data_IF_253386903262
#
_entry.id   IF_253386903262
#
_cell.length_a   1.000
_cell.length_b   1.000
_cell.length_c   1.000
_cell.angle_alpha   90.00
_cell.angle_beta   90.00
_cell.angle_gamma   90.00
#
_symmetry.space_group_name_H-M   'P 1'
#
loop_
_entity.id
_entity.type
_entity.pdbx_description
1 polymer ?
#
# COMPACT_ATOMS: atom_id res chain seq x y z
N UNK A 1 -1.10 -17.15 -5.34
CA UNK A 1 0.00 -15.93 -6.19
C UNK A 1 -0.87 -14.76 -5.41
N UNK A 2 0.01 -13.52 -5.80
CA UNK A 2 -0.22 -12.08 -5.22
C UNK A 2 -1.56 -11.85 -6.69
N UNK A 3 -1.21 -12.03 -7.90
CA UNK A 3 -1.84 -11.90 -9.15
C UNK A 3 -3.05 -12.34 -9.75
N UNK A 4 -3.34 -13.77 -8.78
CA UNK A 4 -5.02 -14.17 -9.09
C UNK A 4 -5.82 -14.13 -7.93
N UNK A 5 -5.42 -13.43 -6.49
CA UNK A 5 -6.28 -13.09 -5.37
C UNK A 5 -7.67 -12.25 -5.51
N UNK A 6 -8.95 -11.99 -5.17
CA UNK A 6 -9.49 -11.58 -4.87
C UNK A 6 -9.12 -10.08 -4.46
N UNK A 7 -9.33 -8.87 -5.20
CA UNK A 7 -9.16 -7.78 -4.74
C UNK A 7 -9.32 -7.06 -3.71
N UNK A 8 -9.76 -7.71 -2.78
CA UNK A 8 -10.22 -7.39 -1.35
C UNK A 8 -8.54 -8.38 -0.44
N UNK A 9 -8.34 -9.01 -0.67
CA UNK A 9 -7.05 -9.82 0.16
C UNK A 9 -5.96 -9.11 -0.61
N UNK A 10 -6.01 -8.61 -1.62
CA UNK A 10 -4.85 -7.55 -2.25
C UNK A 10 -4.80 -6.57 -1.79
N UNK A 11 -6.07 -5.68 -1.17
CA UNK A 11 -6.32 -4.59 -0.93
C UNK A 11 -5.51 -4.47 0.85
N UNK A 12 -5.91 -5.10 1.64
CA UNK A 12 -5.92 -5.52 2.79
C UNK A 12 -4.55 -5.72 2.78
N UNK A 13 -3.78 -6.80 2.41
CA UNK A 13 -2.22 -7.24 2.17
C UNK A 13 -1.04 -6.16 2.03
N UNK A 14 -1.91 -5.04 0.90
CA UNK A 14 -1.03 -4.48 0.40
C UNK A 14 -0.74 -3.04 1.70
N UNK A 15 -2.28 -2.38 2.33
CA UNK A 15 -2.10 -1.96 2.88
C UNK A 15 -1.47 -2.25 4.54
N UNK A 16 -1.93 -3.37 5.08
CA UNK A 16 -0.51 -3.80 6.30
C UNK A 16 0.94 -3.67 5.55
N UNK A 17 1.14 -4.03 4.76
CA UNK A 17 2.78 -4.44 4.05
C UNK A 17 3.44 -2.64 4.40
N UNK A 18 2.75 -1.95 3.38
CA UNK A 18 2.88 -0.58 3.53
C UNK A 18 2.65 0.03 4.41
N UNK A 19 1.91 -0.77 5.53
CA UNK A 19 1.90 0.21 6.98
C UNK A 19 3.21 -0.34 7.69
N UNK A 20 3.73 -1.62 7.74
CA UNK A 20 4.43 -2.22 8.55
C UNK A 20 6.02 -1.72 8.19
N UNK A 21 6.41 -1.48 6.65
CA UNK A 21 7.29 -1.28 5.92
C UNK A 21 7.74 0.33 5.83
N UNK A 22 6.87 1.38 6.29
CA UNK A 22 7.03 2.39 5.66
C UNK A 22 7.32 3.55 7.38
N UNK A 23 6.53 2.49 8.27
CA UNK A 23 6.63 3.03 10.00
C UNK A 23 5.57 4.15 9.90
N UNK A 24 4.36 4.27 8.86
CA UNK A 24 3.25 5.74 9.15
C UNK A 24 2.27 5.24 9.72
N UNK A 25 1.79 6.37 10.33
CA UNK A 25 0.38 6.42 10.91
C UNK A 25 -0.81 6.59 9.15
N UNK A 26 -1.47 5.59 9.53
CA UNK A 26 -2.80 5.45 8.69
C UNK A 26 -3.21 6.98 8.08
N UNK A 27 -3.06 8.06 9.04
CA UNK A 27 -2.94 9.44 8.09
C UNK A 27 -2.02 9.84 7.12
N UNK A 28 -1.20 9.35 7.30
CA UNK A 28 0.19 9.46 6.62
C UNK A 28 -0.05 9.12 4.94
N UNK A 29 -0.44 7.20 5.21
CA UNK A 29 -0.88 6.41 4.19
C UNK A 29 -1.53 6.82 3.43
N UNK A 30 -3.01 7.51 3.80
CA UNK A 30 -3.90 8.50 2.78
C UNK A 30 -3.61 9.36 2.44
N UNK A 31 -2.33 9.78 2.14
CA UNK A 31 -1.88 10.92 1.87
C UNK A 31 -0.94 10.57 0.67
N UNK A 32 -0.42 9.37 0.50
CA UNK A 32 0.20 8.53 -0.79
C UNK A 32 -0.77 8.43 -1.93
N UNK A 33 0.33 8.80 -3.24
CA UNK A 33 -0.43 9.23 -4.32
C UNK A 33 0.26 7.96 -5.63
N UNK A 34 -0.50 7.58 -6.56
CA UNK A 34 -0.07 7.02 -7.34
C UNK A 34 0.20 7.81 -8.85
N UNK A 35 0.29 9.33 -8.30
CA UNK A 35 0.63 10.49 -9.55
C UNK A 35 2.02 10.39 -9.56
N UNK A 36 2.79 10.52 -10.66
CA UNK A 36 4.09 9.91 -11.06
C UNK A 36 5.01 10.59 -10.27
N UNK A 37 4.94 12.24 -9.69
CA UNK A 37 5.79 12.87 -9.31
C UNK A 37 5.52 12.03 -7.44
N UNK A 38 4.69 11.12 -7.35
CA UNK A 38 4.37 10.66 -5.56
C UNK A 38 5.04 9.34 -5.85
N UNK A 39 4.77 8.55 -7.07
CA UNK A 39 5.12 7.08 -7.08
C UNK A 39 5.97 6.60 -7.88
N UNK A 40 7.11 6.29 -7.59
CA UNK A 40 7.88 5.83 -8.69
C UNK A 40 8.96 4.61 -8.10
N UNK A 41 8.54 3.36 -8.82
CA UNK A 41 9.24 2.09 -8.78
C UNK A 41 10.59 2.39 -9.78
N UNK A 42 11.65 1.51 -8.89
CA UNK A 42 12.92 1.22 -9.26
C UNK A 42 13.16 0.31 -10.18
N UNK A 43 14.30 0.03 -11.24
CA UNK A 43 14.78 -0.75 -11.90
C UNK A 43 14.54 -2.56 -11.87
N UNK A 44 13.68 -3.07 -12.68
CA UNK A 44 13.22 -4.35 -12.26
C UNK A 44 12.35 -4.76 -10.32
N UNK A 45 11.61 -3.70 -10.54
CA UNK A 45 10.70 -3.45 -9.29
C UNK A 45 11.50 -3.87 -7.89
N UNK A 46 13.02 -3.40 -7.76
CA UNK A 46 13.70 -3.60 -6.68
C UNK A 46 13.80 -2.84 -5.73
N UNK A 47 12.72 -1.13 -5.65
CA UNK A 47 12.16 -0.80 -4.80
C UNK A 47 11.17 0.20 -5.06
N UNK A 48 10.49 0.88 -3.95
CA UNK A 48 9.69 2.04 -4.76
C UNK A 48 9.84 2.99 -3.33
N UNK A 49 9.71 4.18 -4.09
CA UNK A 49 9.65 5.40 -3.52
C UNK A 49 8.09 6.26 -3.38
N UNK A 50 7.74 6.33 -2.22
CA UNK A 50 6.29 6.46 -1.84
C UNK A 50 6.48 8.49 -1.58
N UNK A 51 5.58 9.54 -2.11
CA UNK A 51 5.97 10.93 -1.52
C UNK A 51 4.12 11.10 -1.28
N UNK A 52 3.69 12.09 -0.03
CA UNK A 52 2.60 12.25 -0.23
C UNK A 52 1.93 13.47 -0.92
N UNK A 53 1.05 13.27 -1.45
CA UNK A 53 0.52 14.07 -2.04
C UNK A 53 0.61 16.14 -2.15
N UNK A 54 1.06 17.05 -2.86
CA UNK A 54 0.95 18.14 -2.76
C UNK A 54 0.59 18.70 -1.79
N UNK A 55 0.53 19.58 -1.00
CA UNK A 55 -0.58 20.27 -0.21
C UNK A 55 -0.68 19.53 1.13
N UNK A 56 -0.44 17.85 1.45
CA UNK A 56 -1.05 17.27 2.79
C UNK A 56 0.34 17.95 3.74
N UNK A 57 -0.50 18.03 4.89
CA UNK A 57 0.46 18.72 6.21
C UNK A 57 -0.13 17.49 7.27
N UNK A 58 0.67 16.97 7.75
CA UNK A 58 0.69 15.46 8.23
C UNK A 58 0.78 16.24 10.03
N UNK A 59 -0.47 15.40 10.64
CA UNK A 59 -1.23 16.01 12.17
C UNK A 59 0.02 16.60 12.81
N UNK A 60 1.39 15.75 12.91
CA UNK A 60 2.36 17.05 13.42
C UNK A 60 2.95 17.24 12.53
N UNK A 61 3.00 18.82 12.22
CA UNK A 61 3.50 20.21 11.35
C UNK A 61 4.76 19.95 11.61
N UNK A 62 5.59 19.94 12.89
CA UNK A 62 7.04 19.37 12.92
C UNK A 62 7.78 18.55 12.24
N UNK A 63 7.07 17.57 11.46
CA UNK A 63 7.39 16.70 10.46
C UNK A 63 8.19 16.92 8.91
N UNK A 64 9.57 17.10 9.32
CA UNK A 64 10.13 17.44 8.15
C UNK A 64 9.89 16.93 6.41
N UNK A 65 9.43 17.83 5.76
CA UNK A 65 8.96 16.63 4.60
C UNK A 65 9.88 15.88 3.78
N UNK A 66 11.38 15.86 3.89
CA UNK A 66 12.22 14.71 4.05
C UNK A 66 11.86 13.46 4.58
N UNK A 67 11.07 13.56 5.88
CA UNK A 67 10.84 12.37 6.56
C UNK A 67 9.64 11.85 6.13
N UNK A 68 8.46 12.51 5.25
CA UNK A 68 7.50 12.23 5.06
C UNK A 68 7.41 11.12 3.47
N UNK A 69 8.91 11.49 2.84
CA UNK A 69 9.11 10.36 1.98
C UNK A 69 9.80 8.62 2.63
N UNK A 70 8.61 7.90 1.61
CA UNK A 70 9.25 6.84 1.62
C UNK A 70 10.03 5.97 0.70
N UNK A 71 11.03 5.08 1.00
CA UNK A 71 11.80 4.72 0.49
C UNK A 71 12.02 2.93 0.90
N UNK A 72 11.33 1.96 0.18
CA UNK A 72 10.94 0.66 0.15
C UNK A 72 11.98 -0.35 -0.90
N UNK A 73 12.89 -0.90 0.30
CA UNK A 73 13.66 -2.09 -0.72
C UNK A 73 12.26 -2.86 -0.95
N UNK A 74 12.69 -4.07 -1.89
CA UNK A 74 12.15 -5.37 -2.50
C UNK A 74 12.42 -6.51 -1.07
N UNK A 75 11.85 -7.02 -1.02
CA UNK A 75 12.38 -8.23 -0.21
C UNK A 75 12.56 -9.26 -1.46
N UNK A 76 13.80 -10.07 -0.81
CA UNK A 76 14.77 -10.52 -2.18
C UNK A 76 13.41 -12.10 -2.40
N UNK A 77 13.65 -12.60 -3.45
CA UNK A 77 13.46 -13.74 -4.14
C UNK A 77 14.15 -15.04 -3.05
N UNK A 78 13.83 -15.38 -2.64
CA UNK A 78 14.99 -16.87 -1.93
C UNK A 78 14.02 -18.27 -2.26
N UNK A 79 14.33 -18.58 -3.14
CA UNK A 79 13.95 -19.96 -3.46
C UNK A 79 13.61 -20.90 -2.13
N UNK A 80 14.60 -20.76 -1.54
CA UNK A 80 14.56 -21.67 0.19
C UNK A 80 13.05 -21.07 0.94
N UNK A 81 12.38 -19.79 0.70
CA UNK A 81 11.62 -19.44 1.38
C UNK A 81 10.53 -18.70 0.03
N UNK A 82 9.94 -19.51 -0.74
CA UNK A 82 8.82 -18.98 -1.00
C UNK A 82 7.71 -17.82 -0.49
N UNK A 83 7.56 -18.33 1.02
CA UNK A 83 6.62 -17.21 1.03
C UNK A 83 6.99 -15.60 1.93
N UNK A 84 8.33 -15.96 1.96
CA UNK A 84 9.21 -14.48 2.14
C UNK A 84 8.76 -13.80 0.36
N UNK A 85 8.76 -14.15 -1.01
CA UNK A 85 8.17 -13.83 -1.82
C UNK A 85 7.16 -13.11 -1.96
N UNK A 86 5.91 -13.48 -1.09
CA UNK A 86 4.42 -12.96 -0.99
C UNK A 86 4.31 -11.99 0.25
N UNK A 87 5.56 -11.39 1.15
CA UNK A 87 5.76 -10.85 1.74
C UNK A 87 6.23 -9.01 1.72
N UNK A 88 6.73 -9.38 0.50
CA UNK A 88 7.44 -8.00 -0.15
C UNK A 88 6.44 -7.12 -0.87
N UNK A 89 6.69 -5.72 0.22
CA UNK A 89 5.88 -4.61 0.04
C UNK A 89 5.62 -4.05 -1.61
N UNK A 90 6.92 -3.80 -2.37
CA UNK A 90 7.17 -3.83 -3.26
C UNK A 90 6.23 -4.59 -4.26
N UNK A 91 6.34 -5.35 -4.42
CA UNK A 91 5.68 -6.48 -5.04
C UNK A 91 3.72 -6.25 -4.97
N UNK A 92 3.77 -6.69 -3.67
CA UNK A 92 2.03 -6.33 -3.60
C UNK A 92 1.67 -4.75 -3.70
N UNK A 93 2.73 -3.76 -3.88
CA UNK A 93 2.12 -2.36 -4.19
C UNK A 93 2.29 -2.40 -5.56
N UNK A 94 2.82 -2.62 -6.43
CA UNK A 94 3.25 -3.33 -7.83
C UNK A 94 1.65 -3.80 -8.53
N UNK A 95 1.57 -4.74 -7.78
CA UNK A 95 0.44 -5.86 -8.51
C UNK A 95 -0.78 -4.97 -7.99
N UNK A 96 -1.13 -4.30 -7.16
CA UNK A 96 -2.21 -3.24 -6.55
C UNK A 96 -2.37 -2.34 -7.35
N UNK A 97 -1.52 -1.72 -7.37
CA UNK A 97 -1.44 -0.26 -8.66
C UNK A 97 -1.90 -1.11 -10.04
N UNK A 98 -1.60 -2.00 -10.94
CA UNK A 98 -1.80 -2.35 -11.83
C UNK A 98 -2.86 -3.08 -11.83
N UNK A 99 -3.68 -3.77 -10.99
CA UNK A 99 -4.86 -4.58 -10.97
C UNK A 99 -5.98 -3.18 -10.44
N UNK A 100 -5.56 -1.94 -9.78
CA UNK A 100 -6.82 -0.97 -9.13
C UNK A 100 -6.70 0.03 -10.80
N UNK A 101 -5.69 -0.29 -11.23
CA UNK A 101 -5.43 0.97 -12.73
C UNK A 101 -6.23 1.39 -13.51
N UNK A 102 -7.59 0.18 -13.88
CA UNK A 102 -8.48 0.52 -15.03
C UNK A 102 -9.69 0.77 -14.25
N UNK A 103 -9.90 1.02 -13.01
CA UNK A 103 -11.31 1.40 -12.36
C UNK A 103 -11.11 2.44 -11.64
N UNK A 104 -10.07 3.06 -11.19
CA UNK A 104 -9.19 3.70 -10.13
C UNK A 104 -10.15 5.40 -10.73
N UNK A 105 -10.34 6.32 -10.02
CA UNK A 105 -11.01 7.28 -9.69
C UNK A 105 -10.44 8.12 -9.13
N UNK A 106 -9.52 7.99 -8.63
CA UNK A 106 -8.76 9.46 -7.79
C UNK A 106 -7.12 9.03 -7.88
N UNK A 107 -6.34 9.59 -7.61
CA UNK A 107 -4.62 9.28 -7.63
C UNK A 107 -4.53 9.05 -6.31
N UNK A 108 -5.29 9.05 -5.39
CA UNK A 108 -5.33 8.40 -3.80
C UNK A 108 -4.53 6.81 -3.69
N UNK A 109 -3.39 6.58 -3.04
CA UNK A 109 -2.62 5.40 -3.54
C UNK A 109 -3.74 4.17 -3.07
N UNK A 110 -4.44 4.19 -2.11
CA UNK A 110 -5.81 3.14 -1.75
C UNK A 110 -7.04 3.73 -2.30
N UNK A 111 -7.97 2.45 -3.39
CA UNK A 111 -8.95 3.20 -4.02
C UNK A 111 -9.84 1.57 -3.02
N UNK A 112 -11.49 2.29 -2.77
CA UNK A 112 -12.11 1.37 -2.79
C UNK A 112 -12.29 0.19 -4.02
N UNK A 113 -12.31 -1.13 -3.15
CA UNK A 113 -12.25 -2.37 -4.03
C UNK A 113 -13.97 -2.84 -4.75
N UNK A 114 -14.84 -2.39 -4.05
CA UNK A 114 -16.33 -2.97 -3.78
C UNK A 114 -17.78 -1.69 -4.32
N UNK A 115 -18.95 -2.49 -4.41
CA UNK A 115 -20.44 -1.54 -4.51
C UNK A 115 -19.74 -0.34 -5.21
N UNK A 116 -20.78 0.76 -4.72
CA UNK A 116 -21.02 2.12 -5.66
C UNK A 116 -19.98 2.98 -5.45
N UNK A 117 -19.03 2.65 -4.89
CA UNK A 117 -17.73 3.14 -4.16
C UNK A 117 -16.41 2.56 -4.44
N UNK A 118 -16.82 1.75 -5.44
CA UNK A 118 -15.54 0.91 -6.50
C UNK A 118 -14.76 2.22 -7.23
N UNK A 119 -13.27 2.19 -7.02
CA UNK A 119 -12.70 3.43 -7.78
C UNK A 119 -12.37 4.73 -7.01
N UNK A 120 -13.14 4.83 -5.94
CA UNK A 120 -13.10 5.89 -4.98
C UNK A 120 -12.10 6.38 -4.03
N UNK A 121 -11.52 7.04 -3.39
CA UNK A 121 -10.66 7.20 -2.45
C UNK A 121 -10.70 6.66 -1.09
N UNK A 122 -9.82 5.35 -0.30
CA UNK A 122 -10.14 4.87 0.57
C UNK A 122 -10.28 5.82 2.04
N UNK A 123 -11.30 6.46 3.07
CA UNK A 123 -10.93 7.19 4.23
C UNK A 123 -10.32 6.58 5.07
N UNK A 124 -9.65 7.73 5.90
CA UNK A 124 -8.77 6.65 7.51
C UNK A 124 -9.38 6.34 7.91
N UNK A 125 -10.64 6.36 8.05
CA UNK A 125 -11.31 5.46 8.98
C UNK A 125 -11.20 3.36 8.19
N UNK A 126 -11.24 3.84 7.30
CA UNK A 126 -11.57 2.71 6.40
C UNK A 126 -10.43 1.72 6.32
N UNK A 127 -9.39 2.80 6.11
CA UNK A 127 -8.23 2.58 6.19
C UNK A 127 -7.43 1.46 7.31
N UNK A 128 -7.71 2.49 8.29
CA UNK A 128 -7.37 1.83 9.49
C UNK A 128 -8.03 0.38 9.65
N UNK A 129 -9.19 0.15 9.67
CA UNK A 129 -10.18 -0.89 9.25
C UNK A 129 -9.47 -2.15 8.57
N UNK A 130 -8.99 -1.65 7.20
CA UNK A 130 -8.58 -2.30 6.53
C UNK A 130 -6.92 -3.51 7.02
N UNK A 131 -6.08 -2.61 7.78
CA UNK A 131 -4.90 -2.50 8.75
C UNK A 131 -5.43 -3.86 9.45
N UNK A 132 -6.22 -3.64 10.44
CA UNK A 132 -6.54 -4.27 11.49
C UNK A 132 -7.59 -5.56 10.79
N UNK A 133 -8.71 -5.88 9.99
CA UNK A 133 -9.21 -7.30 9.26
C UNK A 133 -7.63 -7.99 8.80
N UNK A 134 -6.73 -7.07 8.11
CA UNK A 134 -5.58 -7.61 7.65
C UNK A 134 -4.83 -8.57 8.69
N UNK A 135 -4.64 -7.69 9.92
CA UNK A 135 -3.76 -8.80 10.83
C UNK A 135 -5.05 -9.47 11.75
N UNK A 136 -6.09 -9.72 12.17
CA UNK A 136 -7.16 -10.42 12.38
C UNK A 136 -7.17 -11.82 11.62
N UNK A 137 -7.17 -11.57 10.00
CA UNK A 137 -7.36 -12.86 9.38
C UNK A 137 -5.81 -13.14 9.02
N UNK A 138 -4.67 -12.73 9.42
CA UNK A 138 -3.41 -13.29 9.28
C UNK A 138 -3.37 -14.48 10.81
N UNK A 139 -3.95 -13.75 12.04
CA UNK A 139 -4.06 -14.98 13.22
C UNK A 139 -5.00 -15.93 12.63
N UNK A 140 -6.02 -16.28 12.38
CA UNK A 140 -7.05 -16.79 11.86
C UNK A 140 -6.71 -17.78 11.17
N UNK A 141 -5.98 -17.82 10.02
CA UNK A 141 -5.22 -18.67 8.73
C UNK A 141 -3.75 -19.19 9.90
N UNK A 142 -3.59 -19.10 11.21
CA UNK A 142 -2.38 -20.04 11.90
C UNK A 142 -2.75 -21.42 12.65
N UNK A 143 -4.50 -20.93 12.80
CA UNK A 143 -4.74 -22.06 13.49
C UNK A 143 -5.71 -23.40 12.84
#
# INVERSE_FOLDING_TARGET
PLASVELKHLSLKTALLTALASIKRVGDLQAFSVEEACLEFGPGDSRVILRPRPGYVPKVPTTPFRDQVVNLQALPLEEADPASALLCPVRALRIYVDRTRHFRRTEQLFVCFGGQQKGNAVSKQRLAHWVVDAISLSYQNQV
#
